data_IF_192597303516
#
_entry.id   IF_192597303516
#
_cell.length_a   1.000
_cell.length_b   1.000
_cell.length_c   1.000
_cell.angle_alpha   90.00
_cell.angle_beta   90.00
_cell.angle_gamma   90.00
#
_symmetry.space_group_name_H-M   'P 1'
#
loop_
_entity.id
_entity.type
_entity.pdbx_description
1 polymer ?
#
# COMPACT_ATOMS: atom_id res chain seq x y z
N UNK A 1 21.33 -13.89 10.15
CA UNK A 1 21.01 -12.32 10.11
C UNK A 1 20.04 -11.93 10.17
N UNK A 2 18.87 -12.19 8.66
CA UNK A 2 17.90 -12.03 8.56
C UNK A 2 16.84 -13.00 9.54
N UNK A 3 16.81 -13.64 9.92
CA UNK A 3 16.14 -14.41 11.17
C UNK A 3 15.84 -13.05 12.28
N UNK A 4 16.80 -12.55 12.42
CA UNK A 4 17.03 -11.31 13.44
C UNK A 4 16.25 -10.23 13.35
N UNK A 5 16.00 -9.99 12.33
CA UNK A 5 15.02 -8.76 11.70
C UNK A 5 13.83 -9.40 11.72
N UNK A 6 13.45 -10.27 11.35
CA UNK A 6 11.85 -11.26 11.59
C UNK A 6 11.33 -11.20 12.64
N UNK A 7 12.63 -11.22 13.61
CA UNK A 7 11.91 -12.06 15.48
C UNK A 7 10.71 -10.71 15.94
N UNK A 8 10.85 -9.51 15.51
CA UNK A 8 9.51 -8.85 16.45
C UNK A 8 8.64 -9.26 15.62
N UNK A 9 8.26 -9.40 13.82
CA UNK A 9 7.22 -9.64 13.42
C UNK A 9 6.83 -11.02 13.68
N UNK A 10 7.48 -12.02 13.81
CA UNK A 10 7.04 -13.34 14.37
C UNK A 10 6.53 -13.27 15.36
N UNK A 11 6.79 -12.28 16.68
CA UNK A 11 6.07 -12.49 17.97
C UNK A 11 4.78 -11.07 17.90
N UNK A 12 4.77 -10.22 17.30
CA UNK A 12 3.59 -9.55 16.45
C UNK A 12 2.20 -10.68 16.26
N UNK A 13 3.00 -11.47 15.05
CA UNK A 13 1.98 -12.26 14.44
C UNK A 13 1.32 -13.35 15.38
N UNK A 14 1.96 -13.80 16.39
CA UNK A 14 1.86 -14.79 17.00
C UNK A 14 0.64 -13.90 17.94
N UNK A 15 1.16 -13.12 18.40
CA UNK A 15 -0.09 -12.22 19.16
C UNK A 15 -0.98 -11.60 18.78
N UNK A 16 -1.69 -10.84 17.42
CA UNK A 16 -2.29 -10.46 16.84
C UNK A 16 -2.73 -11.35 15.61
N UNK A 17 -2.11 -12.76 15.30
CA UNK A 17 -2.71 -13.56 14.08
C UNK A 17 -1.99 -12.78 12.72
N UNK A 18 -2.15 -13.99 12.12
CA UNK A 18 -2.15 -13.36 10.14
C UNK A 18 -3.43 -12.66 9.62
N UNK A 19 -3.32 -12.09 8.72
CA UNK A 19 -4.26 -12.23 7.58
C UNK A 19 -5.17 -13.14 7.19
N UNK A 20 -6.59 -13.15 7.26
CA UNK A 20 -7.02 -14.08 6.74
C UNK A 20 -6.72 -14.29 5.08
N UNK A 21 -6.43 -14.89 4.15
CA UNK A 21 -6.12 -15.00 3.09
C UNK A 21 -7.60 -14.61 1.73
N UNK A 22 -8.73 -14.51 2.63
CA UNK A 22 -10.01 -14.21 1.85
C UNK A 22 -9.78 -12.28 1.54
N UNK A 23 -8.61 -11.68 2.72
CA UNK A 23 -8.22 -10.05 2.30
C UNK A 23 -7.86 -10.10 1.54
N UNK A 24 -6.65 -10.91 1.63
CA UNK A 24 -5.32 -10.69 0.54
C UNK A 24 -5.49 -11.24 -0.82
N UNK A 25 -6.77 -12.03 -1.04
CA UNK A 25 -6.85 -12.33 -2.32
C UNK A 25 -7.77 -11.19 -3.14
N UNK A 26 -8.48 -10.25 -2.23
CA UNK A 26 -8.82 -9.18 -3.68
C UNK A 26 -7.69 -8.56 -4.13
N UNK A 27 -6.70 -8.51 -3.42
CA UNK A 27 -5.37 -7.68 -3.66
C UNK A 27 -4.06 -7.83 -4.53
N UNK A 28 -4.72 -9.60 -4.89
CA UNK A 28 -4.40 -9.98 -5.78
C UNK A 28 -3.97 -9.96 -6.99
N UNK A 29 -2.91 -9.10 -8.01
CA UNK A 29 -2.85 -8.90 -9.59
C UNK A 29 -3.69 -10.34 -10.27
N UNK A 30 -4.69 -9.72 -10.46
CA UNK A 30 -5.30 -9.87 -12.31
C UNK A 30 -4.26 -9.49 -13.45
N UNK A 31 -5.24 -10.59 -14.67
CA UNK A 31 -4.56 -10.51 -15.93
C UNK A 31 -4.73 -8.32 -16.01
N UNK A 32 -5.83 -8.28 -15.89
CA UNK A 32 -6.33 -6.45 -16.12
C UNK A 32 -6.04 -5.71 -15.50
N UNK A 33 -4.86 -6.14 -14.74
CA UNK A 33 -4.66 -5.07 -13.29
C UNK A 33 -3.55 -4.62 -13.98
N UNK A 34 -2.43 -5.36 -14.90
CA UNK A 34 -1.62 -5.31 -15.34
C UNK A 34 -1.66 -4.48 -16.52
N UNK A 35 -3.02 -3.70 -17.20
CA UNK A 35 -3.60 -2.72 -18.06
C UNK A 35 -4.08 -1.21 -17.74
N UNK A 36 -4.30 -1.52 -16.15
CA UNK A 36 -5.14 -0.98 -15.17
C UNK A 36 -4.53 0.73 -14.88
N UNK A 37 -5.01 1.55 -14.87
CA UNK A 37 -4.13 2.78 -14.90
C UNK A 37 -5.25 3.56 -14.63
N UNK A 38 -5.08 4.69 -13.60
CA UNK A 38 -5.80 5.84 -12.96
C UNK A 38 -6.56 6.55 -14.37
N UNK A 39 -8.33 6.70 -13.66
CA UNK A 39 -9.22 7.36 -14.24
C UNK A 39 -8.68 8.87 -15.25
N UNK A 40 -7.62 9.42 -14.40
CA UNK A 40 -7.44 10.66 -14.21
C UNK A 40 -6.05 10.77 -14.83
N UNK A 41 -5.43 9.42 -15.96
CA UNK A 41 -4.55 9.57 -16.88
C UNK A 41 -4.73 10.05 -17.96
N UNK A 42 -4.08 11.13 -18.77
CA UNK A 42 -4.63 12.09 -20.02
C UNK A 42 -4.14 11.44 -21.33
N UNK A 43 -2.91 10.46 -21.18
CA UNK A 43 -3.35 10.05 -22.26
C UNK A 43 -4.16 8.67 -22.65
N UNK A 44 -4.50 7.58 -21.79
CA UNK A 44 -5.39 6.74 -21.67
C UNK A 44 -6.62 6.60 -21.23
N UNK A 45 -7.37 7.79 -20.56
CA UNK A 45 -8.23 7.76 -20.16
C UNK A 45 -9.99 7.53 -21.49
N UNK A 46 -9.25 8.47 -22.43
CA UNK A 46 -9.91 8.30 -23.65
C UNK A 46 -10.29 6.98 -24.52
N UNK A 47 -8.98 6.10 -24.10
CA UNK A 47 -9.28 5.20 -25.03
C UNK A 47 -10.29 3.62 -24.57
N UNK A 48 -9.66 3.62 -23.25
CA UNK A 48 -9.96 2.41 -22.40
C UNK A 48 -11.40 2.96 -21.41
N UNK A 49 -11.80 3.68 -21.12
CA UNK A 49 -13.38 4.13 -20.45
C UNK A 49 -13.98 2.82 -20.40
N UNK A 50 -14.31 2.56 -21.77
CA UNK A 50 -15.19 1.27 -21.69
C UNK A 50 -15.04 0.16 -21.46
N UNK A 51 -14.03 -0.12 -21.38
CA UNK A 51 -13.32 -1.69 -20.60
C UNK A 51 -12.98 -1.24 -18.75
N UNK A 52 -13.02 0.19 -18.63
CA UNK A 52 -12.68 0.46 -17.35
C UNK A 52 -13.76 0.30 -16.59
N UNK A 53 -15.06 0.66 -17.10
CA UNK A 53 -16.43 0.53 -16.72
C UNK A 53 -16.86 -0.79 -16.10
N UNK A 54 -15.78 -1.93 -16.61
CA UNK A 54 -16.58 -3.10 -16.15
C UNK A 54 -16.01 -4.01 -14.62
N UNK A 55 -14.65 -2.80 -14.32
CA UNK A 55 -13.89 -3.35 -12.96
C UNK A 55 -14.74 -2.78 -11.77
N UNK A 56 -15.29 -1.63 -11.88
CA UNK A 56 -15.98 -0.16 -11.00
C UNK A 56 -16.95 -1.04 -9.80
N UNK A 57 -16.82 -2.79 -9.59
CA UNK A 57 -17.85 -3.07 -8.70
C UNK A 57 -17.16 -3.19 -7.55
N UNK A 58 -15.64 -2.93 -7.03
CA UNK A 58 -14.57 -3.66 -6.25
C UNK A 58 -13.54 -2.51 -5.63
N UNK A 59 -14.10 -2.12 -4.57
CA UNK A 59 -13.46 -1.27 -3.35
C UNK A 59 -12.14 -0.97 -2.87
N UNK A 60 -11.18 -1.64 -4.14
CA UNK A 60 -9.83 -1.75 -3.84
C UNK A 60 -9.09 -1.69 -5.29
N UNK A 61 -10.06 -0.76 -6.18
CA UNK A 61 -9.48 0.07 -7.43
C UNK A 61 -7.69 0.36 -7.92
N UNK A 62 -8.06 1.18 -6.50
CA UNK A 62 -6.46 1.71 -6.88
C UNK A 62 -5.23 1.04 -6.00
N UNK A 63 -5.72 -0.22 -5.89
CA UNK A 63 -4.66 -1.21 -5.58
C UNK A 63 -3.99 -1.50 -6.66
N UNK A 64 -4.67 -1.67 -7.68
CA UNK A 64 -4.94 -2.31 -9.08
C UNK A 64 -4.10 -1.39 -10.57
N UNK A 65 -3.85 -0.40 -9.70
CA UNK A 65 -3.26 0.51 -10.88
C UNK A 65 -1.76 0.40 -11.30
N UNK A 66 -1.84 -0.74 -11.83
CA UNK A 66 -0.14 -1.25 -11.66
C UNK A 66 0.30 -1.57 -13.59
N UNK A 67 -0.63 -0.40 -13.86
CA UNK A 67 -0.23 -0.48 -15.58
C UNK A 67 1.44 0.34 -15.85
N UNK A 68 2.50 -0.44 -16.05
CA UNK A 68 3.63 -0.22 -16.25
C UNK A 68 3.89 1.34 -16.99
N UNK A 69 3.26 1.20 -18.58
CA UNK A 69 3.20 2.10 -20.00
C UNK A 69 3.89 1.19 -20.76
N UNK A 70 2.81 1.36 -21.83
CA UNK A 70 3.22 0.82 -23.41
C UNK A 70 4.92 1.24 -23.61
N UNK A 71 5.39 2.21 -23.20
CA UNK A 71 6.93 2.30 -23.14
C UNK A 71 7.56 1.21 -22.79
N UNK A 72 7.17 0.98 -21.88
CA UNK A 72 7.91 -0.03 -20.71
C UNK A 72 7.59 -1.52 -21.67
N UNK A 73 6.19 -1.74 -21.95
CA UNK A 73 5.80 -3.01 -22.61
C UNK A 73 6.09 -3.63 -24.13
N UNK A 74 6.35 -2.52 -24.81
CA UNK A 74 6.55 -2.18 -26.18
C UNK A 74 8.86 -2.22 -26.00
N UNK A 75 9.04 -1.32 -25.15
CA UNK A 75 10.56 -1.85 -25.20
C UNK A 75 11.09 -3.06 -25.01
N UNK A 76 10.26 -3.31 -23.75
CA UNK A 76 10.85 -4.99 -23.19
C UNK A 76 10.20 -6.17 -24.44
N UNK A 77 9.02 -6.04 -25.68
CA UNK A 77 8.85 -6.66 -26.11
C UNK A 77 9.92 -6.92 -27.66
N UNK A 78 10.22 -5.50 -28.08
CA UNK A 78 11.58 -5.03 -28.80
C UNK A 78 12.95 -5.75 -27.86
N UNK A 79 13.04 -5.70 -26.86
CA UNK A 79 14.73 -6.19 -26.29
C UNK A 79 14.21 -7.47 -26.64
N UNK A 80 13.41 -8.57 -26.48
CA UNK A 80 13.25 -9.91 -26.45
C UNK A 80 13.36 -9.49 -28.30
N UNK A 81 12.35 -9.19 -28.91
CA UNK A 81 12.74 -9.58 -30.22
C UNK A 81 14.48 -9.23 -30.80
N UNK A 82 15.23 -8.07 -30.43
CA UNK A 82 16.20 -7.85 -30.78
C UNK A 82 17.49 -8.98 -30.15
N UNK A 83 16.94 -10.22 -29.38
CA UNK A 83 18.17 -11.16 -28.45
C UNK A 83 18.05 -11.89 -29.97
N UNK A 84 17.14 -12.26 -30.82
CA UNK A 84 17.06 -13.27 -31.90
C UNK A 84 18.58 -13.06 -32.98
N UNK A 85 18.82 -11.39 -33.29
CA UNK A 85 19.58 -10.53 -34.03
C UNK A 85 20.91 -11.31 -33.40
N UNK A 86 21.88 -11.60 -34.61
CA UNK A 86 23.45 -11.76 -34.04
C UNK A 86 24.06 -10.61 -34.46
N UNK A 87 24.75 -10.54 -32.93
CA UNK A 87 25.62 -9.48 -32.57
C UNK A 87 25.16 -8.25 -32.18
N UNK A 88 23.51 -7.80 -32.17
CA UNK A 88 22.96 -6.90 -31.73
C UNK A 88 23.42 -6.29 -29.98
N UNK A 89 23.41 -7.32 -29.20
CA UNK A 89 23.82 -7.72 -28.08
C UNK A 89 25.23 -7.94 -27.91
N UNK A 90 26.23 -7.84 -26.78
CA UNK A 90 27.09 -8.18 -26.45
C UNK A 90 26.51 -9.67 -25.56
N UNK A 91 26.97 -10.93 -25.79
CA UNK A 91 27.00 -12.09 -24.32
C UNK A 91 26.31 -11.98 -23.50
N UNK A 92 27.57 -11.06 -22.21
CA UNK A 92 26.89 -10.34 -20.74
C UNK A 92 25.65 -9.83 -20.90
N UNK A 93 25.00 -8.97 -22.01
CA UNK A 93 23.93 -8.00 -21.79
C UNK A 93 22.69 -9.18 -22.46
N UNK A 94 22.62 -9.97 -23.39
CA UNK A 94 21.88 -11.42 -23.75
C UNK A 94 21.65 -12.01 -22.45
N UNK A 95 22.58 -12.60 -21.81
CA UNK A 95 22.50 -13.44 -20.61
C UNK A 95 21.33 -12.04 -19.48
N UNK A 96 21.83 -11.20 -19.45
CA UNK A 96 21.49 -10.36 -17.95
C UNK A 96 19.89 -10.05 -18.79
N UNK A 97 19.64 -9.76 -19.36
CA UNK A 97 18.27 -9.22 -20.14
C UNK A 97 17.52 -10.68 -19.88
N UNK A 98 18.13 -12.05 -20.22
CA UNK A 98 17.23 -13.21 -20.29
C UNK A 98 17.31 -13.98 -18.90
N UNK A 99 17.70 -13.31 -17.77
CA UNK A 99 17.87 -13.51 -16.47
C UNK A 99 16.44 -12.63 -15.84
N UNK A 100 16.82 -10.93 -16.32
CA UNK A 100 15.54 -9.94 -15.79
C UNK A 100 14.03 -10.19 -16.48
N UNK A 101 14.15 -10.86 -17.89
CA UNK A 101 12.62 -11.55 -18.40
C UNK A 101 12.35 -12.40 -17.65
N UNK A 102 12.84 -13.36 -17.04
CA UNK A 102 12.70 -14.67 -16.20
C UNK A 102 12.45 -14.27 -15.44
N UNK A 103 12.94 -13.57 -14.60
CA UNK A 103 12.70 -13.00 -13.29
C UNK A 103 11.27 -12.55 -13.12
N UNK A 104 11.14 -11.38 -13.79
CA UNK A 104 9.79 -10.49 -14.42
C UNK A 104 8.97 -11.50 -14.39
N UNK A 105 8.94 -12.90 -15.55
CA UNK A 105 7.51 -13.72 -15.55
C UNK A 105 7.32 -14.53 -14.41
N UNK A 106 8.39 -15.22 -13.87
CA UNK A 106 8.35 -15.53 -12.49
C UNK A 106 7.43 -14.89 -11.53
N UNK A 107 7.94 -13.91 -11.12
CA UNK A 107 7.30 -12.87 -10.33
C UNK A 107 5.28 -12.81 -10.66
N UNK A 108 5.77 -12.06 -12.19
CA UNK A 108 4.22 -12.19 -12.48
C UNK A 108 3.17 -13.65 -12.27
N UNK A 109 3.86 -14.59 -12.78
CA UNK A 109 3.11 -15.99 -12.99
C UNK A 109 2.92 -16.09 -11.54
N UNK A 110 3.65 -15.81 -10.61
CA UNK A 110 3.68 -15.91 -8.85
C UNK A 110 2.42 -15.11 -7.79
N UNK A 111 2.66 -13.85 -8.62
CA UNK A 111 1.20 -12.65 -8.05
C UNK A 111 0.38 -12.71 -8.90
N UNK A 112 0.06 -13.58 -10.21
CA UNK A 112 -1.22 -13.51 -11.03
C UNK A 112 -2.38 -14.66 -10.28
N UNK A 113 -3.32 -14.06 -10.11
CA UNK A 113 -4.83 -14.55 -10.19
C UNK A 113 -5.33 -14.90 -10.92
N UNK A 114 -5.90 -16.30 -11.51
CA UNK A 114 -6.79 -16.74 -12.56
C UNK A 114 -7.73 -17.47 -11.62
N UNK A 115 -8.99 -16.37 -11.74
CA UNK A 115 -10.42 -17.16 -11.13
C UNK A 115 -10.52 -17.24 -9.42
N UNK A 116 -10.00 -18.58 -8.81
CA UNK A 116 -9.80 -18.78 -7.43
C UNK A 116 -8.69 -19.45 -7.05
N UNK A 117 -7.75 -19.30 -8.61
CA UNK A 117 -6.17 -20.08 -8.22
C UNK A 117 -5.51 -18.65 -8.39
N UNK A 118 -4.30 -19.14 -7.09
CA UNK A 118 -3.30 -18.00 -7.19
C UNK A 118 -2.34 -19.05 -6.67
N UNK A 119 -1.37 -19.14 -6.89
CA UNK A 119 0.34 -19.57 -6.37
C UNK A 119 0.68 -18.93 -5.17
N UNK A 120 0.37 -17.86 -5.03
CA UNK A 120 0.47 -16.62 -3.95
C UNK A 120 0.04 -17.53 -2.59
N UNK A 121 -1.20 -18.51 -2.58
CA UNK A 121 -1.62 -19.10 -1.48
C UNK A 121 -0.61 -20.10 -1.25
N UNK A 122 0.30 -20.54 -2.18
CA UNK A 122 1.62 -21.51 -1.39
C UNK A 122 2.15 -20.26 -0.48
N UNK A 123 2.79 -19.65 -0.67
CA UNK A 123 3.51 -18.40 -0.26
C UNK A 123 3.08 -18.48 0.98
N UNK A 124 1.68 -17.66 0.94
CA UNK A 124 0.51 -17.20 2.20
C UNK A 124 0.53 -18.41 3.19
N UNK A 125 0.47 -19.27 2.56
CA UNK A 125 0.30 -20.51 3.79
C UNK A 125 1.60 -20.90 4.60
N UNK A 126 2.45 -20.81 3.92
CA UNK A 126 3.85 -22.24 4.37
C UNK A 126 4.66 -20.93 4.52
N UNK A 127 5.01 -19.54 4.34
CA UNK A 127 6.20 -19.10 4.35
C UNK A 127 5.58 -18.26 5.77
N UNK A 128 6.79 -18.11 6.42
CA UNK A 128 6.55 -17.23 8.00
C UNK A 128 6.90 -15.67 7.57
N UNK A 129 5.79 -15.02 7.64
CA UNK A 129 5.90 -13.52 7.44
C UNK A 129 4.43 -13.24 5.83
N UNK A 130 4.12 -14.58 5.25
CA UNK A 130 3.67 -14.62 4.22
C UNK A 130 1.94 -13.80 4.09
N UNK A 131 1.67 -14.29 5.94
CA UNK A 131 0.52 -13.86 6.14
C UNK A 131 0.23 -11.93 6.82
N UNK A 132 1.45 -11.36 6.65
CA UNK A 132 1.81 -9.59 7.05
C UNK A 132 1.50 -8.89 5.78
N UNK A 133 1.64 -9.21 4.73
CA UNK A 133 1.86 -8.81 3.32
C UNK A 133 0.21 -8.57 2.72
N UNK A 134 -0.13 -7.33 2.57
CA UNK A 134 -1.62 -7.10 2.50
C UNK A 134 -1.68 -6.80 0.65
N UNK A 135 -0.39 -6.32 0.33
CA UNK A 135 -0.81 -4.79 -0.48
C UNK A 135 0.19 -6.04 -2.32
N UNK A 136 -0.09 -7.30 -2.34
CA UNK A 136 0.03 -7.98 -3.26
C UNK A 136 0.76 -7.41 -4.41
N UNK A 137 -0.53 -6.68 -4.73
CA UNK A 137 0.14 -5.71 -6.29
C UNK A 137 1.12 -4.71 -6.05
N UNK A 138 1.35 -4.31 -5.04
CA UNK A 138 3.04 -3.62 -5.42
C UNK A 138 4.18 -3.97 -5.25
N UNK A 139 4.21 -5.70 -5.70
CA UNK A 139 4.86 -6.76 -6.05
C UNK A 139 5.44 -6.15 -7.95
N UNK A 140 4.57 -5.03 -8.25
CA UNK A 140 4.71 -4.85 -9.51
C UNK A 140 5.62 -3.85 -9.90
N UNK A 141 6.24 -3.10 -8.48
CA UNK A 141 7.76 -2.28 -8.44
C UNK A 141 8.18 -2.73 -8.30
N UNK A 142 9.00 -4.23 -7.98
CA UNK A 142 9.79 -5.03 -7.88
C UNK A 142 10.04 -5.36 -9.20
N UNK A 143 8.77 -6.18 -10.18
CA UNK A 143 8.57 -6.43 -11.51
C UNK A 143 9.05 -5.72 -12.66
N UNK A 144 8.80 -4.39 -12.55
CA UNK A 144 8.96 -3.21 -13.55
C UNK A 144 10.66 -2.35 -13.37
N UNK A 145 11.25 -2.49 -12.26
CA UNK A 145 12.70 -2.70 -12.08
C UNK A 145 12.95 -3.87 -13.30
N UNK A 146 13.00 -4.96 -13.90
CA UNK A 146 13.43 -5.92 -14.26
C UNK A 146 13.09 -5.23 -16.19
N UNK A 147 12.04 -5.06 -15.93
CA UNK A 147 11.88 -4.07 -17.27
C UNK A 147 12.53 -2.83 -17.78
N UNK A 148 12.53 -2.40 -16.39
CA UNK A 148 13.72 -0.84 -17.31
C UNK A 148 14.85 -1.13 -17.08
N UNK A 149 15.44 -2.25 -16.84
CA UNK A 149 16.92 -2.03 -16.93
C UNK A 149 16.81 -3.47 -18.40
N UNK A 150 15.92 -3.93 -18.94
CA UNK A 150 15.80 -4.58 -19.89
C UNK A 150 15.90 -3.26 -21.09
N UNK A 151 14.89 -2.58 -20.82
CA UNK A 151 14.06 -1.14 -21.95
C UNK A 151 16.17 -0.17 -21.86
N UNK A 152 16.20 -0.30 -20.97
CA UNK A 152 17.63 0.82 -20.77
C UNK A 152 18.72 -0.06 -21.78
N UNK A 153 18.92 -1.41 -21.63
CA UNK A 153 19.58 -1.88 -22.53
C UNK A 153 19.82 -2.00 -23.92
N UNK A 154 18.33 -1.86 -24.19
CA UNK A 154 18.06 -1.68 -25.30
C UNK A 154 18.00 -0.54 -26.12
N UNK A 155 17.52 0.81 -25.24
CA UNK A 155 18.15 1.86 -25.86
C UNK A 155 19.46 2.33 -26.35
N UNK A 156 20.14 1.97 -24.81
CA UNK A 156 21.48 1.88 -25.01
C UNK A 156 22.22 1.25 -26.28
N UNK A 157 21.94 0.48 -26.88
CA UNK A 157 22.42 -0.47 -28.20
C UNK A 157 21.60 0.56 -29.34
N UNK A 158 20.71 1.21 -29.48
CA UNK A 158 19.90 1.66 -30.13
C UNK A 158 20.33 2.94 -30.89
N UNK A 159 20.92 3.68 -29.06
CA UNK A 159 21.91 5.14 -29.51
C UNK A 159 22.99 5.47 -29.60
N UNK A 160 24.05 3.86 -29.49
CA UNK A 160 25.16 3.96 -29.75
C UNK A 160 25.67 3.24 -31.10
N UNK A 161 24.41 3.02 -31.65
CA UNK A 161 24.67 2.39 -33.41
C UNK A 161 23.97 4.03 -34.01
N UNK A 162 23.61 4.83 -33.67
CA UNK A 162 22.59 5.97 -34.62
C UNK A 162 23.65 6.83 -34.41
N UNK A 163 23.68 7.57 -35.44
CA UNK A 163 24.64 9.22 -35.86
C UNK A 163 23.92 9.88 -34.45
N UNK A 164 24.34 11.55 -34.20
CA UNK A 164 24.38 12.20 -32.96
C UNK A 164 22.95 13.36 -33.61
N UNK A 165 23.14 12.83 -35.12
CA UNK A 165 21.95 13.98 -35.47
C UNK A 165 20.33 13.37 -35.10
N UNK A 166 20.47 12.18 -35.55
CA UNK A 166 18.92 11.22 -35.15
C UNK A 166 19.35 10.88 -34.02
N UNK A 167 20.06 10.93 -33.11
CA UNK A 167 20.22 10.28 -31.68
C UNK A 167 19.07 11.64 -30.62
N UNK A 168 19.76 12.72 -30.97
CA UNK A 168 18.69 13.86 -30.09
C UNK A 168 17.56 13.94 -30.18
N UNK A 169 17.01 14.06 -31.61
CA UNK A 169 15.26 13.96 -31.96
C UNK A 169 14.72 12.61 -31.34
N UNK A 170 15.21 11.59 -31.64
CA UNK A 170 15.17 10.44 -31.19
C UNK A 170 14.61 10.36 -29.98
N UNK A 171 15.76 10.92 -28.67
CA UNK A 171 15.89 11.08 -27.06
C UNK A 171 14.21 12.00 -26.93
N UNK A 172 14.73 12.82 -27.46
CA UNK A 172 13.59 13.85 -26.94
C UNK A 172 12.24 13.65 -27.49
N UNK A 173 12.01 12.83 -28.52
CA UNK A 173 10.50 12.07 -28.71
C UNK A 173 10.30 11.11 -27.83
N UNK A 174 11.28 10.01 -27.30
CA UNK A 174 10.90 9.20 -26.34
C UNK A 174 10.56 10.05 -25.03
N UNK A 175 11.15 11.02 -24.58
CA UNK A 175 10.93 11.12 -23.53
C UNK A 175 9.75 12.01 -23.44
N UNK A 176 9.85 12.79 -23.98
CA UNK A 176 7.82 13.32 -24.34
C UNK A 176 7.32 12.66 -24.11
N UNK A 177 7.44 11.49 -24.75
CA UNK A 177 6.71 10.26 -24.99
C UNK A 177 6.60 9.56 -23.56
N UNK A 178 7.47 9.09 -22.78
CA UNK A 178 7.50 9.22 -21.18
C UNK A 178 7.07 9.55 -20.39
N UNK A 179 7.24 11.16 -20.19
CA UNK A 179 6.03 11.96 -19.70
C UNK A 179 4.94 12.31 -19.54
N UNK A 180 4.61 11.90 -21.10
CA UNK A 180 3.40 12.25 -21.10
C UNK A 180 2.21 10.69 -20.69
N UNK A 181 3.11 9.76 -21.13
CA UNK A 181 2.58 8.44 -20.05
C UNK A 181 2.68 8.19 -18.88
N UNK A 182 3.80 8.91 -17.96
CA UNK A 182 4.02 9.35 -16.85
C UNK A 182 3.24 9.84 -15.91
N UNK A 183 2.43 10.96 -16.74
CA UNK A 183 1.49 11.74 -15.87
C UNK A 183 0.32 11.61 -16.01
N UNK A 184 -0.07 11.37 -14.76
CA UNK A 184 -1.13 11.43 -14.67
C UNK A 184 -2.04 12.53 -12.80
N UNK A 185 -2.67 12.79 -12.69
CA UNK A 185 -3.44 13.59 -11.80
C UNK A 185 -3.84 12.48 -10.39
N UNK A 186 -2.64 12.67 -9.46
CA UNK A 186 -2.99 11.91 -8.00
C UNK A 186 -3.87 12.78 -7.42
N UNK A 187 -5.08 12.00 -7.05
CA UNK A 187 -5.75 12.89 -5.73
C UNK A 187 -4.92 12.91 -4.88
N UNK A 188 -4.43 13.87 -4.59
CA UNK A 188 -3.78 15.26 -3.26
C UNK A 188 -4.62 15.81 -2.46
N UNK A 189 -4.73 15.50 -1.39
CA UNK A 189 -5.39 16.51 -0.12
C UNK A 189 -4.36 17.26 0.61
N UNK A 190 -4.76 18.86 0.41
CA UNK A 190 -3.78 19.72 1.38
C UNK A 190 -3.18 19.41 2.92
N UNK A 191 -2.43 18.68 3.67
CA UNK A 191 -1.76 19.05 5.12
C UNK A 191 -2.13 19.57 5.81
N UNK A 192 -2.36 21.22 5.48
CA UNK A 192 -3.14 21.94 6.47
C UNK A 192 -4.12 21.81 7.29
N UNK A 193 -5.60 21.57 6.68
CA UNK A 193 -6.51 20.75 7.24
C UNK A 193 -6.33 19.76 7.95
N UNK A 194 -5.74 18.95 7.29
CA UNK A 194 -5.11 17.47 8.63
C UNK A 194 -4.30 17.94 9.25
N UNK A 195 -3.26 18.78 9.97
CA UNK A 195 -2.80 19.02 10.48
C UNK A 195 -3.61 20.09 11.74
N UNK A 196 -4.25 20.95 11.32
CA UNK A 196 -5.28 21.53 11.69
C UNK A 196 -6.40 20.44 12.74
N UNK A 197 -6.81 19.52 12.47
CA UNK A 197 -7.85 18.45 12.77
C UNK A 197 -6.81 17.48 13.83
N UNK A 198 -5.56 17.77 13.48
CA UNK A 198 -4.73 16.67 14.73
C UNK A 198 -4.66 17.49 16.06
N UNK A 199 -3.98 19.24 15.46
CA UNK A 199 -3.35 19.93 16.45
C UNK A 199 -4.64 20.34 17.65
N UNK A 200 -5.70 20.43 16.97
CA UNK A 200 -7.18 20.31 18.24
C UNK A 200 -7.45 19.04 18.88
N UNK A 201 -6.90 17.88 18.37
CA UNK A 201 -7.34 16.74 19.09
C UNK A 201 -5.86 16.69 20.07
N UNK A 202 -4.93 16.62 19.74
CA UNK A 202 -3.71 17.36 20.73
C UNK A 202 -4.19 18.15 21.67
N UNK A 203 -4.51 19.04 21.51
CA UNK A 203 -4.75 20.11 22.49
C UNK A 203 -5.62 19.56 23.80
N UNK A 204 -7.08 18.84 22.88
CA UNK A 204 -7.61 18.49 23.75
C UNK A 204 -6.98 17.28 24.87
N UNK A 205 -6.31 16.20 23.98
CA UNK A 205 -5.29 14.87 25.15
C UNK A 205 -4.81 15.72 26.14
N UNK A 206 -4.21 17.09 26.23
CA UNK A 206 -3.48 17.40 27.33
C UNK A 206 -3.96 18.34 27.84
N UNK A 207 -5.30 19.34 27.39
CA UNK A 207 -6.21 19.84 28.28
C UNK A 207 -6.34 18.68 29.30
N UNK A 208 -7.03 17.38 28.88
CA UNK A 208 -7.25 16.79 30.15
C UNK A 208 -6.32 15.58 30.54
N UNK A 209 -5.41 16.10 30.39
CA UNK A 209 -4.40 14.84 30.61
C UNK A 209 -4.27 13.57 30.77
N UNK A 210 -4.90 13.35 29.09
CA UNK A 210 -5.28 12.09 29.02
C UNK A 210 -3.96 10.98 28.93
N UNK A 211 -3.76 9.72 29.75
CA UNK A 211 -2.74 9.20 29.62
C UNK A 211 -3.07 7.76 28.50
N UNK A 212 -4.27 7.18 28.00
CA UNK A 212 -4.72 6.61 27.56
C UNK A 212 -6.05 7.22 26.71
N UNK A 213 -6.49 7.36 25.33
CA UNK A 213 -7.67 8.10 24.78
C UNK A 213 -8.08 6.90 23.65
N UNK A 214 -9.30 7.30 23.53
CA UNK A 214 -10.03 6.23 22.48
C UNK A 214 -10.81 7.54 21.75
N UNK A 215 -10.91 7.76 20.51
CA UNK A 215 -11.62 8.85 19.50
C UNK A 215 -12.91 7.69 19.14
N UNK A 216 -13.96 8.60 18.96
CA UNK A 216 -15.03 7.98 18.31
C UNK A 216 -15.12 7.73 17.09
N UNK A 217 -15.03 6.95 16.41
CA UNK A 217 -14.67 7.61 15.21
C UNK A 217 -16.80 7.17 14.36
N UNK A 218 -16.52 8.17 13.66
CA UNK A 218 -17.48 8.44 12.25
C UNK A 218 -17.34 8.32 10.66
N UNK A 219 -16.09 8.81 10.45
CA UNK A 219 -15.32 8.79 9.24
C UNK A 219 -14.15 7.43 9.46
N UNK A 220 -14.67 6.20 9.48
CA UNK A 220 -13.73 4.83 8.87
C UNK A 220 -12.32 5.46 9.47
N UNK A 221 -11.19 5.28 8.57
CA UNK A 221 -9.67 5.26 8.65
C UNK A 221 -9.16 6.62 9.03
N UNK A 222 -10.15 7.65 8.35
CA UNK A 222 -9.44 9.15 8.58
C UNK A 222 -9.90 9.59 10.51
N UNK A 223 -10.59 8.93 11.15
CA UNK A 223 -10.40 9.33 12.97
C UNK A 223 -9.14 8.69 13.05
N UNK A 224 -9.23 7.28 12.85
CA UNK A 224 -8.49 6.44 13.38
C UNK A 224 -6.86 7.08 13.37
N UNK A 225 -6.33 7.66 11.99
CA UNK A 225 -5.47 8.12 11.53
C UNK A 225 -5.04 9.20 12.46
N UNK A 226 -6.01 10.10 12.80
CA UNK A 226 -6.34 11.49 12.99
C UNK A 226 -5.63 11.13 14.68
N UNK A 227 -6.52 10.29 14.97
CA UNK A 227 -5.81 9.37 16.32
C UNK A 227 -4.55 8.71 16.69
N UNK A 228 -4.08 7.86 15.92
CA UNK A 228 -3.04 7.60 15.46
C UNK A 228 -1.72 8.79 15.99
N UNK A 229 -1.96 9.71 15.06
CA UNK A 229 -0.70 10.83 15.08
C UNK A 229 -0.86 11.78 16.14
N UNK A 230 -2.55 11.73 16.91
CA UNK A 230 -1.96 12.87 17.70
C UNK A 230 -1.39 11.76 18.95
N UNK A 231 -2.09 10.80 19.75
CA UNK A 231 -1.22 9.82 20.18
C UNK A 231 0.41 10.38 20.26
N UNK A 232 1.02 9.84 18.43
CA UNK A 232 2.36 9.87 18.61
C UNK A 232 3.05 11.40 18.93
N UNK A 233 2.12 12.56 18.78
CA UNK A 233 2.46 14.10 19.32
C UNK A 233 2.62 13.57 20.79
N UNK A 234 1.38 13.61 21.70
CA UNK A 234 1.65 13.34 22.92
C UNK A 234 2.16 12.61 23.80
N UNK A 235 2.94 11.78 22.99
CA UNK A 235 3.30 10.23 23.79
C UNK A 235 1.66 9.79 24.66
N UNK A 236 0.61 9.67 24.13
CA UNK A 236 -0.33 9.14 24.62
C UNK A 236 -0.74 7.63 24.24
N UNK A 237 -1.42 6.60 24.66
CA UNK A 237 -1.63 6.29 24.32
C UNK A 237 -2.83 5.54 23.64
N UNK A 238 -3.05 5.16 22.16
CA UNK A 238 -4.61 5.71 22.09
C UNK A 238 -4.99 4.19 21.41
N UNK A 239 -6.01 3.27 21.70
CA UNK A 239 -6.73 2.40 21.87
C UNK A 239 -7.26 2.33 20.30
N UNK A 240 -7.93 3.47 19.52
CA UNK A 240 -8.07 2.85 18.27
C UNK A 240 -7.64 3.91 16.91
N UNK A 241 -6.30 3.72 17.26
CA UNK A 241 -5.27 3.82 15.64
C UNK A 241 -5.42 3.04 14.57
N UNK A 242 -5.01 3.56 13.82
CA UNK A 242 -4.81 3.02 12.12
C UNK A 242 -4.15 1.99 12.11
N UNK A 243 -4.50 0.74 11.78
CA UNK A 243 -3.31 -0.04 11.56
C UNK A 243 -3.86 -0.85 9.95
N UNK A 244 -4.65 -0.51 9.27
CA UNK A 244 -5.38 -1.47 8.39
C UNK A 244 -5.03 -2.90 8.72
N UNK A 245 -5.47 -3.66 9.76
CA UNK A 245 -6.08 -4.35 10.37
C UNK A 245 -6.94 -4.45 11.11
N UNK A 246 -7.62 -5.59 11.42
CA UNK A 246 -8.26 -5.90 12.72
C UNK A 246 -8.18 -7.20 13.45
N UNK A 247 -7.39 -6.54 14.50
CA UNK A 247 -6.90 -7.56 15.18
C UNK A 247 -8.19 -9.02 15.85
N UNK A 248 -7.98 -10.17 15.77
CA UNK A 248 -9.06 -10.97 16.82
C UNK A 248 -9.49 -10.24 17.73
N UNK A 249 -10.79 -10.28 17.82
CA UNK A 249 -11.96 -9.43 19.31
C UNK A 249 -11.59 -7.91 19.74
N UNK A 250 -10.87 -7.63 18.25
CA UNK A 250 -11.23 -6.09 18.17
C UNK A 250 -12.61 -5.81 18.11
N UNK A 251 -13.24 -4.84 19.19
CA UNK A 251 -14.51 -4.51 18.76
C UNK A 251 -14.21 -2.87 17.40
N UNK A 252 -14.51 -2.99 16.00
CA UNK A 252 -14.57 -2.50 14.92
C UNK A 252 -15.11 -1.13 15.70
N UNK A 253 -14.40 -0.32 14.77
CA UNK A 253 -14.20 1.01 16.16
C UNK A 253 -15.42 1.92 15.18
N UNK A 254 -16.02 1.18 14.37
CA UNK A 254 -17.39 1.41 13.69
C UNK A 254 -18.79 1.37 14.16
N UNK A 255 -18.31 -0.17 14.80
CA UNK A 255 -19.82 -0.40 15.04
C UNK A 255 -19.54 0.02 17.15
N UNK A 256 -18.50 0.50 17.53
CA UNK A 256 -18.47 0.96 18.99
C UNK A 256 -19.28 2.10 19.04
N UNK A 257 -20.54 1.78 19.41
CA UNK A 257 -21.37 2.83 20.16
C UNK A 257 -21.60 3.07 21.77
N UNK A 258 -21.27 2.55 22.34
CA UNK A 258 -20.64 2.64 23.59
C UNK A 258 -19.55 2.43 24.20
N UNK A 259 -19.10 3.46 25.23
CA UNK A 259 -18.02 3.04 25.84
C UNK A 259 -17.78 2.05 27.19
N UNK A 260 -18.67 1.39 27.46
CA UNK A 260 -18.93 0.41 28.42
C UNK A 260 -18.18 -0.85 27.56
N UNK A 261 -18.22 -1.32 25.94
CA UNK A 261 -17.73 -1.73 25.19
C UNK A 261 -16.73 -1.69 25.07
N UNK A 262 -15.85 -0.41 25.06
CA UNK A 262 -14.57 0.24 24.74
C UNK A 262 -13.59 -0.45 26.30
N UNK A 263 -14.12 0.01 27.69
CA UNK A 263 -13.78 -0.16 28.72
C UNK A 263 -13.61 -1.55 28.67
N UNK A 264 -14.55 -2.41 28.70
CA UNK A 264 -14.81 -4.02 28.52
C UNK A 264 -13.25 -4.51 27.53
N UNK A 265 -13.04 -4.09 26.45
CA UNK A 265 -11.94 -4.52 26.18
C UNK A 265 -10.55 -4.09 25.86
N UNK A 266 -10.78 -3.17 26.61
CA UNK A 266 -9.37 -2.43 27.33
C UNK A 266 -9.32 -3.30 28.57
N UNK A 267 -10.26 -3.67 29.93
CA UNK A 267 -9.62 -4.63 30.75
C UNK A 267 -10.10 -6.26 30.23
N UNK A 268 -10.09 -6.55 29.15
CA UNK A 268 -9.66 -8.17 28.55
C UNK A 268 -8.77 -8.15 28.19
N UNK A 269 -7.85 -6.99 27.45
CA UNK A 269 -6.73 -7.39 26.85
C UNK A 269 -5.34 -6.47 27.08
N UNK A 270 -5.69 -5.47 27.71
CA UNK A 270 -4.58 -4.48 28.48
C UNK A 270 -4.28 -5.21 29.09
N UNK A 271 -2.63 -5.25 29.28
CA UNK A 271 -1.56 -5.70 30.20
C UNK A 271 -2.16 -4.79 31.40
N UNK A 272 -2.46 -5.63 32.65
CA UNK A 272 -3.10 -4.89 33.54
C UNK A 272 -2.51 -3.82 34.47
N UNK A 273 -0.56 -4.01 34.30
CA UNK A 273 0.55 -3.26 34.61
C UNK A 273 0.49 -2.25 33.48
N UNK A 274 -0.12 -1.95 32.48
CA UNK A 274 -0.22 -0.97 31.51
C UNK A 274 -1.32 -0.19 31.82
N UNK A 275 -1.94 -0.19 32.28
CA UNK A 275 -3.35 0.18 31.87
C UNK A 275 -3.99 1.46 33.61
N UNK A 276 -3.44 0.51 34.73
CA UNK A 276 -4.03 0.62 36.18
C UNK A 276 -3.89 1.92 36.60
N UNK A 277 -4.47 2.70 37.29
CA UNK A 277 -3.98 4.20 37.64
C UNK A 277 -3.90 4.96 36.40
N UNK A 278 -4.27 4.57 35.35
CA UNK A 278 -4.09 5.87 34.21
C UNK A 278 -5.15 6.48 33.70
N UNK A 279 -4.93 7.85 33.70
CA UNK A 279 -6.26 8.14 32.76
C UNK A 279 -7.19 8.18 31.62
N UNK A 280 -7.96 7.86 31.48
CA UNK A 280 -8.83 7.32 30.51
C UNK A 280 -9.58 8.26 29.98
N UNK A 281 -9.73 8.80 28.48
CA UNK A 281 -10.33 9.90 28.19
C UNK A 281 -11.02 8.83 26.84
N UNK A 282 -12.31 9.06 26.34
CA UNK A 282 -13.23 9.01 25.59
C UNK A 282 -13.14 10.54 24.77
N UNK A 283 -13.19 10.66 23.59
CA UNK A 283 -13.34 11.70 22.99
C UNK A 283 -14.41 11.62 21.54
N UNK A 284 -15.17 12.55 21.68
CA UNK A 284 -15.64 12.51 20.13
C UNK A 284 -15.81 13.91 19.52
N UNK A 285 -15.77 13.64 17.87
CA UNK A 285 -16.30 14.90 17.20
C UNK A 285 -17.25 15.66 17.05
N UNK A 286 -17.85 16.49 17.51
CA UNK A 286 -19.08 17.08 17.28
C UNK A 286 -18.72 18.99 17.01
N UNK A 287 -19.40 19.01 15.72
CA UNK A 287 -19.13 20.48 14.46
C UNK A 287 -17.70 20.74 14.69
N UNK A 288 -16.46 19.78 14.29
CA UNK A 288 -16.16 20.08 13.91
C UNK A 288 -14.38 20.17 15.03
N UNK A 289 -14.97 20.47 16.09
CA UNK A 289 -14.59 19.89 17.59
C UNK A 289 -14.28 18.87 18.31
N UNK A 290 -13.61 18.81 18.72
CA UNK A 290 -13.31 17.51 19.05
C UNK A 290 -13.50 17.56 20.62
N UNK A 291 -14.57 17.23 21.47
CA UNK A 291 -15.24 17.37 22.93
C UNK A 291 -14.90 15.89 23.83
N UNK A 292 -14.56 16.05 24.89
CA UNK A 292 -14.42 14.99 26.38
C UNK A 292 -16.12 14.54 26.42
N UNK A 293 -16.45 13.09 25.93
CA UNK A 293 -17.61 12.80 26.47
C UNK A 293 -17.23 11.79 28.19
N UNK A 294 -16.26 11.45 28.13
CA UNK A 294 -16.22 10.79 29.35
C UNK A 294 -14.47 10.85 29.60
N UNK A 295 -13.89 10.50 31.06
CA UNK A 295 -12.63 10.60 31.83
C UNK A 295 -13.10 9.77 33.13
N UNK A 296 -12.44 8.81 33.16
CA UNK A 296 -11.97 7.60 34.48
C UNK A 296 -10.32 7.71 33.95
N UNK A 297 -9.60 7.25 35.63
CA UNK A 297 -8.51 6.74 36.10
C UNK A 297 -9.25 4.78 36.23
N UNK A 298 -8.31 4.02 34.96
CA UNK A 298 -8.80 3.00 35.31
C UNK A 298 -7.75 2.10 36.55
N UNK A 299 -8.81 1.26 37.06
CA UNK A 299 -8.82 0.85 38.29
C UNK A 299 -8.56 -0.81 38.32
N UNK A 300 -8.24 -1.60 37.92
CA UNK A 300 -8.07 -3.35 37.56
C UNK A 300 -7.93 -3.89 39.18
N UNK A 301 -9.26 -4.29 39.56
CA UNK A 301 -9.33 -5.07 40.33
C UNK A 301 -8.66 -6.44 40.24
#
# INVERSE_FOLDING_TARGET
>A
MMFLTFKPYLEINKLVGGRNFFEVEFMLPRLSSYFFFPKEHLFYSGFFNTILNSFDKNHLLAEHYMFPGLFLYVSALLSVGMLCKKNFYLKKEKTLIKIFLLLYFMIFLFSLKVGKFSLWKLIHSNFPGGKGIRAVTRIHLIMNFFLVISSALLLNRIFKNITISYALPLFLLLFSFIILESYYKSPSFPIKPVELRISRLVERIEKYSCQISYLKVENSYIDEIDAMWAGLRTNTRVVNGYSGGVPPYYINALQVSSINKVLSWIFFKAHKNEVNGKNFCYLAKENDSYQLVYSQKIYLK
#
